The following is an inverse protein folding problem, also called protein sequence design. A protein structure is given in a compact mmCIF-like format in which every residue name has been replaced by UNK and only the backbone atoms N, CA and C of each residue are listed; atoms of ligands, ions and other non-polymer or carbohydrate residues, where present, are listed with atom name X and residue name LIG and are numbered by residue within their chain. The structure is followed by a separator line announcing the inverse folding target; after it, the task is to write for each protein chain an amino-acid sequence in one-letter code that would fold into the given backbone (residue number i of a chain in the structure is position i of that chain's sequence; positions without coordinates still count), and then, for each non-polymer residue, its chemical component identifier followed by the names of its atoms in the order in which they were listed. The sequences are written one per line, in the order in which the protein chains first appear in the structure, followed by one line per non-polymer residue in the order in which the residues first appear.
data_IF_731275843581
#
_entry.id   IF_731275843581
#
_cell.length_a   1.000
_cell.length_b   1.000
_cell.length_c   1.000
_cell.angle_alpha   90.00
_cell.angle_beta   90.00
_cell.angle_gamma   90.00
#
_symmetry.space_group_name_H-M   'P 1'
#
loop_
_entity.id
_entity.type
_entity.pdbx_description
1 polymer ?
#
# COMPACT_ATOMS: atom_id res chain seq x y z
N UNK A 1 -22.33 1.23 12.40
CA UNK A 1 -21.25 1.14 11.05
C UNK A 1 -20.13 0.93 11.41
N UNK A 2 -19.79 -0.25 10.50
CA UNK A 2 -18.69 -0.53 10.62
C UNK A 2 -18.11 0.20 8.99
N UNK A 3 -17.37 0.95 9.42
CA UNK A 3 -16.07 1.61 8.33
C UNK A 3 -14.67 0.82 8.44
N UNK A 4 -14.55 0.05 7.22
CA UNK A 4 -13.00 -0.85 7.18
C UNK A 4 -12.09 0.33 6.61
N UNK A 5 -11.10 1.16 7.67
CA UNK A 5 -10.21 2.42 7.56
C UNK A 5 -9.81 2.24 6.48
N UNK A 6 -8.83 1.12 6.74
CA UNK A 6 -7.83 1.03 5.82
C UNK A 6 -7.76 -0.48 5.63
N UNK A 7 -8.59 -0.81 4.34
CA UNK A 7 -8.31 -2.30 3.41
C UNK A 7 -7.02 -2.90 3.17
N UNK A 8 -6.70 -4.00 3.56
CA UNK A 8 -5.54 -4.18 3.63
C UNK A 8 -5.10 -5.85 2.93
N UNK A 9 -5.02 -5.74 1.74
CA UNK A 9 -4.73 -7.65 1.44
C UNK A 9 -3.27 -7.95 1.00
N UNK A 10 -2.79 -9.30 1.38
CA UNK A 10 -1.36 -9.77 1.16
C UNK A 10 -2.04 -10.73 0.10
N UNK A 11 -1.24 -10.74 -1.25
CA UNK A 11 -1.18 -10.98 -2.35
C UNK A 11 0.02 -11.57 -2.69
N UNK A 12 0.84 -12.68 -3.12
CA UNK A 12 1.85 -12.81 -3.62
C UNK A 12 2.85 -12.36 -2.20
N UNK A 13 2.87 -12.48 -1.12
CA UNK A 13 3.58 -12.12 -0.23
C UNK A 13 3.94 -10.88 -0.14
N UNK A 14 3.25 -10.09 -1.13
CA UNK A 14 3.38 -8.50 -1.08
C UNK A 14 1.94 -7.96 0.03
N UNK A 15 1.78 -6.58 0.19
CA UNK A 15 0.40 -6.28 1.38
C UNK A 15 0.43 -5.32 0.20
N UNK A 16 -0.92 -5.10 -0.23
CA UNK A 16 -1.77 -4.18 -1.33
C UNK A 16 -2.48 -3.60 -0.49
N UNK A 17 -2.60 -1.87 0.07
CA UNK A 17 -2.87 -1.27 0.21
C UNK A 17 -4.03 -0.51 -0.85
N UNK A 18 -5.64 -0.96 -0.39
CA UNK A 18 -6.62 -0.89 -1.24
C UNK A 18 -6.78 0.88 -1.02
N UNK A 19 -7.26 1.29 0.24
CA UNK A 19 -7.42 2.47 0.81
C UNK A 19 -6.44 3.09 1.76
N UNK A 20 -5.99 4.28 1.39
CA UNK A 20 -5.44 4.94 2.91
C UNK A 20 -6.17 6.55 2.98
N UNK A 21 -6.86 6.14 4.28
CA UNK A 21 -8.23 6.91 4.81
C UNK A 21 -7.02 7.65 5.60
N UNK A 22 -5.83 7.63 5.80
CA UNK A 22 -4.86 8.28 6.86
C UNK A 22 -4.06 9.19 6.84
N UNK A 23 -4.11 10.45 6.97
CA UNK A 23 -2.66 11.63 6.36
C UNK A 23 -1.12 11.21 6.42
N UNK A 24 -1.49 10.19 7.19
CA UNK A 24 0.48 9.71 7.10
C UNK A 24 -0.03 8.18 6.91
N UNK A 25 0.75 8.53 5.36
CA UNK A 25 0.53 6.66 4.45
C UNK A 25 0.76 5.51 5.25
N UNK A 26 -0.16 4.08 5.24
CA UNK A 26 0.73 3.38 6.15
C UNK A 26 1.38 2.47 5.42
N UNK A 27 1.69 3.25 3.94
CA UNK A 27 3.44 2.11 3.41
C UNK A 27 4.27 3.11 3.98
N UNK A 28 3.91 4.12 4.76
CA UNK A 28 5.56 4.92 4.73
C UNK A 28 5.42 4.00 6.42
N UNK A 29 4.25 3.78 7.55
CA UNK A 29 4.93 3.20 8.24
C UNK A 29 5.56 2.08 8.05
N UNK A 30 5.11 1.09 7.20
CA UNK A 30 5.49 0.21 7.18
C UNK A 30 7.06 -0.19 6.55
N UNK A 31 7.28 1.42 6.09
CA UNK A 31 8.65 1.35 5.76
C UNK A 31 9.40 1.75 6.30
N UNK A 32 9.29 2.78 7.41
CA UNK A 32 9.62 2.81 8.76
C UNK A 32 10.08 1.37 9.60
N UNK A 33 9.28 1.04 9.63
CA UNK A 33 9.52 -0.57 10.37
C UNK A 33 10.08 -1.49 9.72
N UNK A 34 10.76 -1.30 8.66
CA UNK A 34 11.80 -1.68 7.59
C UNK A 34 11.02 -2.74 6.82
N UNK A 35 10.21 -2.93 6.54
CA UNK A 35 9.44 -3.51 5.29
C UNK A 35 9.83 -2.57 3.93
N UNK A 36 10.23 -3.61 3.41
CA UNK A 36 10.61 -2.86 1.81
C UNK A 36 9.82 -2.41 0.66
N UNK A 37 9.99 -1.42 0.28
CA UNK A 37 8.88 -0.25 -0.53
C UNK A 37 8.38 -1.20 -1.83
N UNK A 38 9.19 -2.29 -2.27
CA UNK A 38 9.06 -3.44 -3.21
C UNK A 38 8.03 -4.03 -2.80
N UNK A 39 7.71 -4.80 -1.32
CA UNK A 39 6.55 -5.50 -0.88
C UNK A 39 5.64 -4.60 -0.78
N UNK A 40 5.21 -3.13 -0.35
CA UNK A 40 4.26 -2.78 -0.16
C UNK A 40 3.15 -2.53 -1.61
N UNK A 41 2.75 -2.44 -2.32
CA UNK A 41 1.33 -2.04 -3.72
C UNK A 41 0.22 -1.19 -3.31
N UNK A 42 0.41 0.22 -3.82
CA UNK A 42 -0.10 0.70 -3.40
C UNK A 42 -1.55 0.89 -4.21
N UNK A 43 -2.15 -0.69 -3.87
CA UNK A 43 -3.72 -0.51 -4.95
C UNK A 43 -4.47 0.27 -5.66
N UNK A 44 -4.84 1.30 -4.63
CA UNK A 44 -5.77 2.85 -4.92
C UNK A 44 -5.13 3.20 -6.55
N UNK A 45 -3.88 3.25 -6.74
CA UNK A 45 -3.14 3.85 -7.60
C UNK A 45 -3.47 2.88 -9.25
N UNK A 46 -3.91 3.64 -10.60
CA UNK A 46 -3.85 2.56 -11.34
C UNK A 46 -2.66 1.91 -11.68
N UNK A 47 -2.63 0.87 -12.77
CA UNK A 47 -1.24 0.45 -12.94
C UNK A 47 -0.19 1.54 -13.34
N UNK A 48 -0.26 2.29 -14.71
CA UNK A 48 0.56 3.24 -15.28
C UNK A 48 1.02 4.60 -14.35
N UNK A 49 0.49 4.19 -13.15
CA UNK A 49 0.71 5.22 -11.84
C UNK A 49 1.58 4.95 -10.64
N UNK A 50 1.98 3.53 -10.60
CA UNK A 50 2.57 2.70 -9.72
C UNK A 50 3.94 2.83 -9.88
N UNK A 51 4.01 3.02 -11.17
CA UNK A 51 5.76 2.96 -11.81
C UNK A 51 6.35 4.28 -11.45
N UNK A 52 5.29 5.09 -11.16
CA UNK A 52 5.85 6.55 -10.70
C UNK A 52 5.77 6.73 -8.77
N UNK A 53 5.19 6.24 -8.43
CA UNK A 53 5.44 5.62 -7.05
C UNK A 53 6.81 4.73 -7.06
N UNK A 54 7.60 4.93 -5.77
CA UNK A 54 8.99 3.89 -5.28
C UNK A 54 7.84 2.49 -4.67
N UNK A 55 7.01 2.08 -5.14
CA UNK A 55 6.15 1.23 -4.26
C UNK A 55 6.42 -0.14 -5.55
N UNK A 56 5.91 -1.24 -5.13
CA UNK A 56 5.74 -2.42 -5.65
C UNK A 56 4.53 -2.09 -6.57
N UNK A 57 4.56 -2.53 -8.01
CA UNK A 57 3.54 -2.68 -9.08
C UNK A 57 3.20 -3.72 -8.82
N UNK A 58 3.06 -4.68 -8.37
CA UNK A 58 2.23 -5.96 -8.14
C UNK A 58 3.05 -6.89 -7.61
#
# INVERSE_FOLDING_TARGET
MYGCIIPVDIINNKIWVQQDGTASAIANKLVARGVPKENIVLAYHGPPVRQYTEFALG
#
